data_IF_310060805156
#
_entry.id   IF_310060805156
#
_cell.length_a   1.000
_cell.length_b   1.000
_cell.length_c   1.000
_cell.angle_alpha   90.00
_cell.angle_beta   90.00
_cell.angle_gamma   90.00
#
_symmetry.space_group_name_H-M   'P 1'
#
loop_
_entity.id
_entity.type
_entity.pdbx_description
1 polymer ?
#
# COMPACT_ATOMS: atom_id res chain seq x y z
N UNK A 1 12.30 -0.66 16.14
CA UNK A 1 11.25 -1.41 15.28
C UNK A 1 9.84 -0.99 15.58
N UNK A 2 8.88 -0.71 14.76
CA UNK A 2 7.77 -0.58 15.37
C UNK A 2 6.78 -1.27 14.27
N UNK A 3 6.52 -2.57 14.94
CA UNK A 3 5.35 -3.31 14.51
C UNK A 3 3.78 -3.23 14.96
N UNK A 4 3.03 -4.25 14.45
CA UNK A 4 1.92 -4.97 15.29
C UNK A 4 1.72 -5.81 15.26
N UNK A 5 2.43 -7.22 16.01
CA UNK A 5 2.03 -8.76 15.50
C UNK A 5 2.81 -9.17 14.33
N UNK A 6 3.98 -7.99 14.29
CA UNK A 6 5.11 -8.60 13.05
C UNK A 6 4.68 -7.79 12.00
N UNK A 7 3.39 -6.81 11.79
CA UNK A 7 2.96 -6.31 10.27
C UNK A 7 3.45 -4.86 10.62
N UNK A 8 4.18 -4.74 9.43
CA UNK A 8 4.79 -3.04 9.63
C UNK A 8 3.61 -2.34 7.87
N UNK A 9 3.69 -1.14 9.05
CA UNK A 9 2.86 -0.25 7.86
C UNK A 9 3.79 1.08 7.60
N UNK A 10 3.81 0.92 6.20
CA UNK A 10 4.59 2.02 5.64
C UNK A 10 4.44 3.30 6.06
N UNK A 11 4.71 4.52 6.93
CA UNK A 11 4.97 5.55 6.77
C UNK A 11 5.76 7.08 7.02
N UNK A 12 5.56 7.31 7.39
CA UNK A 12 6.88 9.07 7.92
C UNK A 12 7.26 8.92 8.74
N UNK A 13 8.29 9.75 9.40
CA UNK A 13 8.85 9.37 10.76
C UNK A 13 9.98 8.26 11.00
N UNK A 14 10.21 7.44 10.29
CA UNK A 14 11.19 6.69 10.48
C UNK A 14 12.64 6.71 9.94
N UNK A 15 13.38 6.37 9.62
CA UNK A 15 15.03 6.45 9.38
C UNK A 15 14.51 6.63 7.58
N UNK A 16 15.13 7.36 7.31
CA UNK A 16 15.01 8.10 5.53
C UNK A 16 15.36 7.19 4.29
N UNK A 17 15.82 5.79 4.93
CA UNK A 17 15.96 4.80 4.02
C UNK A 17 15.99 3.30 4.17
N UNK A 18 15.47 2.65 4.01
CA UNK A 18 14.71 1.34 4.13
C UNK A 18 13.23 1.15 4.48
N UNK A 19 12.91 -0.15 4.99
CA UNK A 19 11.59 0.43 5.45
C UNK A 19 11.70 0.00 6.75
N UNK A 20 10.60 0.95 7.35
CA UNK A 20 9.55 1.07 6.91
C UNK A 20 9.07 2.63 6.40
N UNK A 21 10.00 3.03 6.04
CA UNK A 21 10.28 4.73 5.22
C UNK A 21 9.40 4.61 3.88
N UNK A 22 8.02 4.81 3.59
CA UNK A 22 6.84 4.90 2.41
C UNK A 22 7.53 5.43 1.38
N UNK A 23 7.95 6.51 1.49
CA UNK A 23 8.92 7.35 0.52
C UNK A 23 9.85 6.65 -0.17
N UNK A 24 10.55 6.20 0.82
CA UNK A 24 12.05 5.32 0.05
C UNK A 24 11.25 4.23 -0.78
N UNK A 25 10.87 3.23 -0.30
CA UNK A 25 10.15 2.17 -0.50
C UNK A 25 8.89 1.94 -1.75
N UNK A 26 8.35 3.31 -1.88
CA UNK A 26 7.65 3.76 -3.05
C UNK A 26 8.87 3.94 -4.28
N UNK A 27 9.94 5.32 -3.68
CA UNK A 27 11.04 5.59 -5.05
C UNK A 27 11.47 4.18 -5.59
N UNK A 28 11.82 3.37 -4.58
CA UNK A 28 12.44 1.96 -5.22
C UNK A 28 11.53 1.02 -6.14
N UNK A 29 10.74 1.10 -5.92
CA UNK A 29 9.35 0.29 -6.58
C UNK A 29 9.61 1.06 -7.75
N UNK A 30 9.83 2.17 -7.96
CA UNK A 30 9.33 3.00 -8.87
C UNK A 30 10.69 3.05 -10.11
N UNK A 31 11.73 3.12 -9.35
CA UNK A 31 13.07 2.86 -10.40
C UNK A 31 12.80 1.33 -10.43
N UNK A 32 13.07 0.52 -9.77
CA UNK A 32 12.80 -1.03 -10.51
C UNK A 32 12.04 -2.26 -11.05
N UNK A 33 10.15 -1.85 -10.08
CA UNK A 33 9.48 -2.30 -10.65
C UNK A 33 8.26 -1.58 -11.60
N UNK A 34 8.41 -0.45 -11.82
CA UNK A 34 8.05 0.62 -12.86
C UNK A 34 6.80 0.23 -12.04
N UNK A 35 6.60 0.85 -10.66
CA UNK A 35 5.08 1.15 -10.04
C UNK A 35 4.51 2.34 -10.54
N UNK A 36 3.45 2.95 -11.02
CA UNK A 36 2.86 3.57 -11.27
C UNK A 36 2.66 4.93 -10.07
N UNK A 37 2.93 6.35 -10.98
CA UNK A 37 3.22 7.05 -10.08
C UNK A 37 1.83 7.93 -9.28
N UNK A 38 0.67 7.44 -9.90
CA UNK A 38 -0.30 7.52 -8.69
C UNK A 38 -0.41 6.44 -8.32
N UNK A 39 0.68 5.64 -7.58
CA UNK A 39 0.27 4.70 -6.25
C UNK A 39 1.29 5.14 -5.54
N UNK A 40 0.87 5.10 -4.63
CA UNK A 40 1.68 5.08 -2.89
C UNK A 40 1.88 3.34 -1.70
N UNK A 41 3.19 3.01 -2.06
CA UNK A 41 3.26 1.69 -1.61
C UNK A 41 3.23 2.10 0.19
N UNK A 42 1.90 1.19 0.71
CA UNK A 42 2.07 1.13 2.31
C UNK A 42 2.02 0.29 3.21
N UNK A 43 2.25 -0.92 2.42
CA UNK A 43 2.65 -2.36 2.72
C UNK A 43 2.71 -3.49 2.45
N UNK A 44 3.73 -4.71 2.49
CA UNK A 44 4.48 -5.73 2.05
C UNK A 44 3.71 -6.57 2.29
N UNK A 45 2.78 -7.13 1.54
CA UNK A 45 1.57 -8.32 2.09
C UNK A 45 2.92 -10.00 2.14
N UNK A 46 3.64 -9.96 0.83
CA UNK A 46 4.39 -11.20 0.82
C UNK A 46 4.57 -11.48 -0.35
N UNK A 47 5.08 -12.28 -0.96
CA UNK A 47 5.49 -12.99 -2.31
C UNK A 47 5.80 -11.80 -3.42
N UNK A 48 6.28 -10.72 -3.29
CA UNK A 48 5.99 -9.36 -3.99
C UNK A 48 5.09 -8.64 -4.29
N UNK A 49 4.13 -9.16 -3.31
CA UNK A 49 2.61 -8.52 -3.35
C UNK A 49 2.46 -6.88 -2.75
N UNK A 50 2.08 -5.79 -2.91
CA UNK A 50 2.44 -4.67 -1.92
C UNK A 50 1.52 -3.98 -2.00
N UNK A 51 0.83 -3.74 -0.90
CA UNK A 51 -0.60 -2.87 -0.68
C UNK A 51 -0.32 -1.11 -1.24
N UNK A 52 -0.82 -0.72 -2.11
CA UNK A 52 -0.96 0.30 -2.39
C UNK A 52 -2.52 1.46 -2.35
N UNK A 53 -2.14 2.58 -2.51
CA UNK A 53 -3.18 3.67 -2.12
C UNK A 53 -2.98 4.47 -3.55
N UNK A 54 -4.25 4.06 -4.22
CA UNK A 54 -4.44 4.62 -5.47
C UNK A 54 -4.84 6.37 -5.75
N UNK A 55 -4.16 7.10 -5.72
CA UNK A 55 -4.37 8.70 -5.95
C UNK A 55 -5.33 8.79 -7.05
N UNK A 56 -5.53 8.18 -8.21
CA UNK A 56 -6.63 8.76 -9.22
C UNK A 56 -8.26 8.76 -8.54
N UNK A 57 -8.42 7.99 -7.36
CA UNK A 57 -9.72 7.88 -7.33
C UNK A 57 -9.98 8.46 -6.40
N UNK A 58 -9.48 9.49 -5.84
CA UNK A 58 -10.16 10.97 -5.01
C UNK A 58 -11.43 10.94 -5.10
N UNK A 59 -12.71 10.54 -4.31
CA UNK A 59 -14.30 10.64 -4.39
C UNK A 59 -14.50 12.13 -4.29
N UNK A 60 -14.94 12.94 -5.39
CA UNK A 60 -15.42 14.17 -4.93
C UNK A 60 -16.54 14.21 -3.76
N UNK A 61 -17.21 13.53 -2.99
CA UNK A 61 -17.76 13.81 -2.12
C UNK A 61 -17.92 13.57 -0.72
N UNK A 62 -17.10 14.41 -0.15
CA UNK A 62 -16.68 14.27 1.34
C UNK A 62 -16.15 12.90 1.94
N UNK A 63 -15.89 12.10 0.86
CA UNK A 63 -14.52 10.54 1.64
C UNK A 63 -13.71 10.97 0.59
N UNK A 64 -12.44 11.70 1.18
CA UNK A 64 -10.90 11.75 0.54
C UNK A 64 -10.05 10.38 0.66
N UNK A 65 -10.97 9.62 0.69
CA UNK A 65 -9.86 8.27 1.33
C UNK A 65 -9.49 7.36 -0.54
N UNK A 66 -8.34 7.46 -0.52
CA UNK A 66 -7.58 6.96 -1.57
C UNK A 66 -7.88 4.78 -1.47
N UNK A 67 -8.41 4.38 -2.41
CA UNK A 67 -8.88 2.93 -2.31
C UNK A 67 -7.49 2.12 -1.99
N UNK A 68 -7.01 1.35 -1.41
CA UNK A 68 -5.75 0.60 -1.73
C UNK A 68 -6.17 -0.54 -3.09
N UNK A 69 -5.17 -1.05 -3.40
CA UNK A 69 -5.02 -1.72 -4.18
C UNK A 69 -3.61 -3.08 -4.48
N UNK A 70 -4.09 -3.79 -5.19
CA UNK A 70 -2.33 -4.92 -5.19
C UNK A 70 -2.20 -4.60 -6.21
N UNK A 71 -0.44 -3.81 -5.98
CA UNK A 71 0.48 -4.35 -7.18
C UNK A 71 1.36 -5.66 -6.78
N UNK A 72 1.88 -6.45 -7.94
CA UNK A 72 2.79 -7.44 -7.76
C UNK A 72 4.09 -7.38 -8.69
N UNK A 73 5.25 -6.57 -7.55
CA UNK A 73 6.35 -6.46 -7.85
C UNK A 73 6.73 -7.65 -9.21
N UNK A 74 7.07 -7.33 -10.37
CA UNK A 74 8.18 -8.06 -11.02
C UNK A 74 6.54 -8.89 -12.26
N UNK A 75 5.70 -8.22 -12.15
CA UNK A 75 4.52 -8.50 -12.96
C UNK A 75 4.53 -7.37 -14.09
N UNK A 76 4.60 -7.98 -15.28
CA UNK A 76 4.22 -6.41 -16.31
C UNK A 76 3.26 -5.82 -16.32
N UNK A 77 3.51 -4.35 -16.25
CA UNK A 77 2.31 -3.35 -16.11
C UNK A 77 0.73 -3.66 -16.40
N UNK A 78 0.77 -4.07 -18.11
CA UNK A 78 -0.56 -4.65 -18.94
C UNK A 78 -1.56 -6.03 -18.05
N UNK A 79 -0.25 -6.71 -16.76
CA UNK A 79 -1.30 -7.53 -16.69
C UNK A 79 -1.33 -7.72 -14.66
N UNK A 80 -0.92 -6.35 -14.25
CA UNK A 80 -1.69 -5.66 -13.05
C UNK A 80 -2.97 -5.53 -13.03
N UNK A 81 -3.26 -6.21 -12.32
CA UNK A 81 -5.02 -6.20 -11.71
C UNK A 81 -5.60 -4.72 -11.37
N UNK A 82 -4.44 -4.47 -10.23
CA UNK A 82 -4.63 -3.92 -9.66
C UNK A 82 -6.10 -3.93 -8.37
N UNK A 83 -6.67 -5.03 -8.14
CA UNK A 83 -7.44 -5.75 -7.05
C UNK A 83 -7.54 -4.46 -6.25
N UNK A 84 -8.87 -4.48 -6.05
CA UNK A 84 -9.30 -3.60 -4.84
C UNK A 84 -9.75 -4.74 -3.64
N UNK A 85 -8.39 -3.93 -2.69
CA UNK A 85 -8.74 -5.09 -1.18
C UNK A 85 -9.16 -4.97 -0.36
N UNK A 86 -10.03 -3.41 -0.02
CA UNK A 86 -11.10 -3.30 0.68
C UNK A 86 -11.89 -2.59 0.43
N UNK A 87 -13.62 -3.16 0.05
CA UNK A 87 -14.31 -1.88 0.33
C UNK A 87 -14.80 -0.77 0.92
N UNK A 88 -13.83 -0.65 2.11
CA UNK A 88 -13.52 0.47 2.61
C UNK A 88 -11.86 0.95 2.97
N UNK A 89 -12.44 2.16 3.52
CA UNK A 89 -10.94 3.06 3.59
C UNK A 89 -9.97 2.10 4.72
N UNK A 90 -8.74 2.47 4.30
CA UNK A 90 -7.20 1.96 5.50
C UNK A 90 -8.01 1.89 6.75
N UNK A 91 -8.61 2.90 6.91
CA UNK A 91 -9.15 2.75 8.39
C UNK A 91 -10.03 1.61 8.96
N UNK A 92 -10.00 0.47 8.27
CA UNK A 92 -11.45 -0.39 8.43
C UNK A 92 -11.01 -1.72 8.61
N UNK A 93 -9.56 -2.00 8.55
CA UNK A 93 -9.23 -3.50 8.53
C UNK A 93 -8.66 -4.10 10.00
N UNK A 94 -8.89 -3.26 10.89
CA UNK A 94 -8.39 -3.23 12.22
C UNK A 94 -9.27 -3.48 13.08
N UNK A 95 -9.64 -4.40 14.03
CA UNK A 95 -10.58 -4.64 14.88
C UNK A 95 -11.81 -5.05 14.13
N UNK A 96 -12.02 -6.73 13.66
CA UNK A 96 -13.41 -7.06 14.10
C UNK A 96 -12.89 -8.51 13.28
N UNK A 97 -12.48 -9.06 14.05
CA UNK A 97 -12.37 -11.23 13.50
C UNK A 97 -12.39 -11.73 14.50
N UNK A 98 -11.14 -11.95 15.38
CA UNK A 98 -10.57 -12.74 16.50
C UNK A 98 -10.85 -12.81 18.10
N UNK A 99 -12.83 -12.61 17.95
CA UNK A 99 -13.19 -12.75 19.54
C UNK A 99 -14.42 -13.67 18.97
N UNK A 100 -14.74 -14.81 19.23
CA UNK A 100 -15.32 -15.72 19.36
C UNK A 100 -14.74 -16.66 20.31
#
# INVERSE_FOLDING_TARGET
MGDVFGEEIFGLGTEETGIPNMVWITKELRKEGNLPNNLICIYFADDGEYLCLDCTQLQSNNDDNAPVVSFINGLPLKEQRFDKIAKNSFEKKTVDDDCV
#
